data_IF_352866300546
#
_entry.id   IF_352866300546
#
_cell.length_a   1.000
_cell.length_b   1.000
_cell.length_c   1.000
_cell.angle_alpha   90.00
_cell.angle_beta   90.00
_cell.angle_gamma   90.00
#
_symmetry.space_group_name_H-M   'P 1'
#
loop_
_entity.id
_entity.type
_entity.pdbx_description
1 polymer ?
#
# COMPACT_ATOMS: atom_id res chain seq x y z
N UNK A 1 54.02 -13.78 -3.94
CA UNK A 1 52.95 -13.18 -2.72
C UNK A 1 52.07 -12.22 -3.03
N UNK A 2 50.87 -13.07 -2.63
CA UNK A 2 49.61 -12.56 -3.35
C UNK A 2 48.94 -11.88 -2.12
N UNK A 3 48.80 -10.99 -2.82
CA UNK A 3 48.01 -9.84 -2.20
C UNK A 3 46.73 -9.90 -1.78
N UNK A 4 45.97 -10.03 -0.91
CA UNK A 4 44.68 -10.55 -0.36
C UNK A 4 44.10 -9.01 -0.51
N UNK A 5 43.17 -9.05 -1.04
CA UNK A 5 42.40 -7.58 -1.60
C UNK A 5 41.26 -7.86 -0.68
N UNK A 6 40.95 -7.03 0.67
CA UNK A 6 39.82 -6.81 1.41
C UNK A 6 38.56 -6.75 0.90
N UNK A 7 37.33 -7.72 1.28
CA UNK A 7 36.22 -6.79 0.31
C UNK A 7 35.61 -5.53 0.85
N UNK A 8 35.41 -4.53 0.33
CA UNK A 8 34.75 -3.33 0.75
C UNK A 8 33.36 -3.80 1.74
N UNK A 9 33.06 -3.33 3.05
CA UNK A 9 31.79 -3.63 3.65
C UNK A 9 30.39 -2.51 2.85
N UNK A 10 29.73 -3.71 2.14
CA UNK A 10 28.37 -2.71 1.45
C UNK A 10 27.88 -2.34 2.59
N UNK A 11 28.11 -0.55 2.73
CA UNK A 11 27.87 0.57 3.42
C UNK A 11 25.82 0.69 3.13
N UNK A 12 24.63 0.35 2.69
CA UNK A 12 23.26 0.54 2.85
C UNK A 12 23.17 1.33 3.50
N UNK A 13 23.07 2.80 3.00
CA UNK A 13 22.70 3.77 3.46
C UNK A 13 21.36 3.87 3.89
N UNK A 14 20.98 4.14 5.12
CA UNK A 14 19.90 4.16 5.87
C UNK A 14 19.24 5.54 6.20
N UNK A 15 18.30 6.01 5.39
CA UNK A 15 17.93 7.90 5.78
C UNK A 15 16.94 7.31 6.81
N UNK A 16 17.21 7.62 7.89
CA UNK A 16 15.89 8.06 9.17
C UNK A 16 15.04 9.14 8.95
N UNK A 17 13.71 9.17 7.97
CA UNK A 17 12.72 10.04 8.03
C UNK A 17 11.60 9.85 8.87
N UNK A 18 12.00 11.14 10.20
CA UNK A 18 10.91 11.07 10.99
C UNK A 18 9.63 10.80 10.71
N UNK A 19 8.78 9.16 11.01
CA UNK A 19 7.92 8.49 11.31
C UNK A 19 7.40 7.86 9.78
N UNK A 20 8.19 7.45 8.97
CA UNK A 20 7.96 6.30 7.94
C UNK A 20 8.93 5.35 7.58
N UNK A 21 8.15 4.55 7.40
CA UNK A 21 9.06 3.19 7.26
C UNK A 21 10.59 3.45 6.84
N UNK A 22 11.44 2.66 7.71
CA UNK A 22 12.76 2.78 6.65
C UNK A 22 13.06 2.23 5.23
N UNK A 23 13.25 3.24 4.42
CA UNK A 23 13.49 2.82 2.68
C UNK A 23 14.69 2.17 2.88
N UNK A 24 15.47 1.55 2.32
CA UNK A 24 16.71 1.36 2.12
C UNK A 24 17.10 1.46 0.85
N UNK A 25 18.37 2.37 0.65
CA UNK A 25 18.71 3.32 -0.71
C UNK A 25 19.62 2.11 -0.66
N UNK A 26 19.72 1.61 -1.93
CA UNK A 26 20.52 0.69 -2.79
C UNK A 26 21.47 1.47 -3.77
N UNK A 27 22.93 1.73 -3.35
CA UNK A 27 23.55 2.26 -4.75
C UNK A 27 23.56 1.50 -5.38
N UNK A 28 23.90 1.86 -6.71
CA UNK A 28 24.17 0.63 -7.85
C UNK A 28 25.11 1.44 -8.36
N UNK A 29 26.23 1.33 -9.15
CA UNK A 29 27.39 1.77 -10.05
C UNK A 29 27.38 1.63 -11.29
N UNK A 30 26.17 0.57 -11.72
CA UNK A 30 25.93 0.53 -13.13
C UNK A 30 24.29 -0.75 -13.19
N UNK A 31 23.73 -0.47 -14.21
CA UNK A 31 22.78 -1.40 -14.50
C UNK A 31 23.02 -2.97 -14.40
N UNK A 32 24.44 -3.33 -14.61
CA UNK A 32 24.33 -4.80 -14.61
C UNK A 32 24.25 -5.21 -12.97
N UNK A 33 24.17 -4.38 -12.12
CA UNK A 33 24.62 -4.55 -11.03
C UNK A 33 23.38 -4.72 -10.17
N UNK A 34 22.54 -4.03 -10.97
CA UNK A 34 21.04 -3.95 -10.01
C UNK A 34 20.34 -5.52 -9.49
N UNK A 35 20.62 -6.27 -10.76
CA UNK A 35 19.63 -7.47 -10.19
C UNK A 35 20.11 -8.20 -9.25
N UNK A 36 21.49 -8.62 -9.13
CA UNK A 36 22.37 -9.10 -8.43
C UNK A 36 21.59 -8.19 -6.81
N UNK A 37 22.06 -7.07 -6.98
CA UNK A 37 21.93 -5.97 -5.35
C UNK A 37 20.11 -6.22 -5.44
N UNK A 38 19.49 -6.01 -6.27
CA UNK A 38 18.18 -6.83 -5.69
C UNK A 38 17.53 -8.17 -5.24
N UNK A 39 18.15 -9.45 -5.93
CA UNK A 39 18.22 -10.23 -4.92
C UNK A 39 19.33 -10.35 -3.42
N UNK A 40 20.44 -9.43 -3.37
CA UNK A 40 20.97 -9.22 -2.16
C UNK A 40 19.77 -8.93 -1.32
N UNK A 41 18.86 -7.96 -1.68
CA UNK A 41 17.94 -7.09 -1.19
C UNK A 41 16.67 -8.15 -0.22
N UNK A 42 16.63 -8.60 -1.24
CA UNK A 42 15.56 -9.92 -1.19
C UNK A 42 15.43 -10.70 -0.02
N UNK A 43 16.48 -11.37 -0.26
CA UNK A 43 17.28 -12.24 0.82
C UNK A 43 16.98 -11.59 2.16
N UNK A 44 17.90 -10.54 2.39
CA UNK A 44 17.86 -9.68 3.64
C UNK A 44 16.01 -9.41 4.12
N UNK A 45 15.78 -8.60 3.72
CA UNK A 45 14.04 -8.60 3.20
C UNK A 45 12.99 -10.30 4.31
N UNK A 46 13.89 -11.32 3.33
CA UNK A 46 13.06 -12.60 3.84
C UNK A 46 14.08 -12.85 5.36
N UNK A 47 14.89 -13.06 4.76
CA UNK A 47 16.20 -13.57 6.68
C UNK A 47 15.54 -12.26 7.67
N UNK A 48 15.35 -11.50 7.94
CA UNK A 48 14.89 -10.77 9.17
C UNK A 48 13.87 -10.64 9.11
N UNK A 49 13.01 -11.34 8.83
CA UNK A 49 11.65 -11.31 9.13
C UNK A 49 11.65 -12.45 10.49
N UNK A 50 11.23 -11.82 11.52
CA UNK A 50 10.58 -12.57 12.85
C UNK A 50 10.09 -13.84 12.11
N UNK A 51 10.25 -14.82 12.88
CA UNK A 51 9.33 -16.19 12.86
C UNK A 51 8.31 -15.21 13.56
N UNK A 52 7.49 -14.74 13.37
CA UNK A 52 5.71 -14.54 13.82
C UNK A 52 5.26 -15.89 13.88
N UNK A 53 4.17 -16.25 14.68
CA UNK A 53 3.37 -17.44 14.42
C UNK A 53 2.40 -17.29 13.49
N UNK A 54 2.39 -18.46 12.77
CA UNK A 54 0.83 -18.13 12.10
C UNK A 54 -0.24 -17.96 12.88
N UNK A 55 -0.68 -18.28 13.62
CA UNK A 55 -1.66 -17.47 14.51
C UNK A 55 -1.67 -15.57 14.45
N UNK A 56 -0.53 -15.18 14.68
CA UNK A 56 -0.45 -13.50 14.40
C UNK A 56 -0.53 -13.17 13.17
N UNK A 57 0.41 -13.97 12.42
CA UNK A 57 -0.03 -13.32 10.61
C UNK A 57 -1.26 -13.56 10.31
N UNK A 58 -2.02 -14.68 10.87
CA UNK A 58 -3.80 -14.58 10.16
C UNK A 58 -4.30 -13.59 11.22
N UNK A 59 -4.15 -12.83 12.13
CA UNK A 59 -4.39 -11.64 12.93
C UNK A 59 -4.07 -10.64 12.12
N UNK A 60 -3.18 -10.23 11.88
CA UNK A 60 -2.67 -9.22 10.87
C UNK A 60 -3.39 -9.18 9.78
N UNK A 61 -3.53 -10.47 9.02
CA UNK A 61 -4.13 -10.75 7.51
C UNK A 61 -5.98 -9.82 7.77
N UNK A 62 -6.66 -10.56 8.74
CA UNK A 62 -7.58 -10.43 9.38
C UNK A 62 -7.99 -9.04 9.60
N UNK A 63 -7.11 -8.16 10.26
CA UNK A 63 -7.64 -6.67 10.65
C UNK A 63 -7.46 -6.02 9.19
N UNK A 64 -6.17 -6.89 8.08
CA UNK A 64 -5.91 -5.89 6.75
C UNK A 64 -7.43 -6.10 5.66
N UNK A 65 -7.43 -7.08 5.78
CA UNK A 65 -8.66 -7.56 5.06
C UNK A 65 -10.08 -7.09 5.83
N UNK A 66 -10.04 -6.46 6.84
CA UNK A 66 -11.48 -5.68 7.60
C UNK A 66 -11.77 -4.33 6.72
N UNK A 67 -10.27 -3.81 6.10
CA UNK A 67 -10.44 -2.54 5.69
C UNK A 67 -10.00 -2.67 4.33
N UNK A 68 -10.15 -3.84 3.62
CA UNK A 68 -10.31 -3.94 2.03
C UNK A 68 -11.53 -3.72 1.52
N UNK A 69 -12.35 -2.67 1.92
CA UNK A 69 -13.67 -2.00 1.62
C UNK A 69 -13.76 -0.73 1.30
N UNK A 70 -14.52 -0.41 0.62
CA UNK A 70 -14.84 0.93 0.47
C UNK A 70 -15.87 1.20 1.51
N UNK A 71 -15.90 2.60 2.68
CA UNK A 71 -16.36 2.98 3.66
C UNK A 71 -16.33 2.17 4.93
N UNK A 72 -17.50 1.53 5.28
CA UNK A 72 -17.08 0.94 7.05
C UNK A 72 -16.50 -0.01 6.68
N UNK A 73 -15.70 -0.70 7.57
CA UNK A 73 -14.76 -1.94 7.93
C UNK A 73 -15.96 -3.39 8.07
N UNK A 74 -15.76 -4.00 7.41
CA UNK A 74 -16.27 -5.36 7.14
C UNK A 74 -16.36 -5.99 8.76
N UNK A 75 -17.58 -6.68 8.94
CA UNK A 75 -18.17 -7.70 10.25
C UNK A 75 -16.79 -8.64 10.31
N UNK A 76 -16.60 -8.92 11.06
CA UNK A 76 -15.80 -9.95 11.59
C UNK A 76 -16.06 -11.39 10.70
N UNK A 77 -17.44 -11.77 10.98
CA UNK A 77 -18.38 -12.49 9.93
C UNK A 77 -17.81 -12.96 8.29
N UNK A 78 -18.10 -11.37 7.42
CA UNK A 78 -17.35 -11.06 6.32
C UNK A 78 -16.03 -11.44 6.00
N UNK A 79 -15.12 -11.14 7.24
CA UNK A 79 -13.76 -11.02 7.68
C UNK A 79 -13.54 -12.53 7.56
N UNK A 80 -14.14 -13.14 7.74
CA UNK A 80 -13.52 -14.91 8.03
C UNK A 80 -13.78 -15.22 6.35
N UNK A 81 -15.09 -15.14 6.14
CA UNK A 81 -15.72 -15.41 4.67
C UNK A 81 -14.31 -14.80 3.41
N UNK A 82 -13.50 -13.88 3.73
CA UNK A 82 -12.78 -13.39 2.69
C UNK A 82 -11.70 -13.88 3.27
N UNK A 83 -11.28 -14.49 4.22
CA UNK A 83 -9.81 -14.89 4.77
C UNK A 83 -9.93 -16.76 4.23
N UNK A 84 -11.18 -17.50 4.38
CA UNK A 84 -11.58 -18.78 3.51
C UNK A 84 -11.34 -18.94 2.55
N UNK A 85 -11.48 -18.03 1.41
CA UNK A 85 -11.20 -18.04 0.02
C UNK A 85 -10.18 -17.71 -0.99
N UNK A 86 -9.50 -16.93 0.29
CA UNK A 86 -8.27 -16.15 -0.15
C UNK A 86 -6.72 -16.35 0.67
N UNK A 87 -5.73 -16.80 0.11
CA UNK A 87 -4.73 -17.66 1.02
C UNK A 87 -4.18 -15.77 1.50
N UNK A 88 -4.63 -15.01 1.52
CA UNK A 88 -4.30 -13.35 1.67
C UNK A 88 -4.41 -12.47 1.07
N UNK A 89 -4.45 -11.52 1.20
CA UNK A 89 -4.68 -10.23 0.64
C UNK A 89 -4.14 -9.94 -1.11
N UNK A 90 -2.88 -10.51 -1.36
CA UNK A 90 -2.56 -10.99 -3.15
C UNK A 90 -3.42 -11.77 -3.41
N UNK A 91 -4.02 -12.90 -3.51
CA UNK A 91 -5.07 -13.88 -3.35
C UNK A 91 -6.11 -13.01 -3.40
N UNK A 92 -6.22 -12.58 -2.64
CA UNK A 92 -8.16 -11.58 -2.57
C UNK A 92 -8.03 -10.60 -3.56
N UNK A 93 -7.32 -9.52 -4.03
CA UNK A 93 -6.99 -8.75 -5.32
C UNK A 93 -7.30 -9.63 -6.07
N UNK A 94 -6.24 -10.94 -6.28
CA UNK A 94 -6.68 -10.99 -8.04
C UNK A 94 -8.62 -11.52 -7.95
N UNK A 95 -8.73 -12.03 -7.27
CA UNK A 95 -10.73 -12.40 -6.83
C UNK A 95 -11.06 -10.89 -7.46
N UNK A 96 -10.59 -9.77 -6.81
CA UNK A 96 -11.66 -8.89 -7.41
C UNK A 96 -11.38 -8.16 -8.95
N UNK A 97 -10.38 -8.39 -9.69
CA UNK A 97 -9.66 -8.20 -10.94
C UNK A 97 -10.22 -9.32 -11.74
N UNK A 98 -10.28 -10.50 -11.64
CA UNK A 98 -11.18 -11.60 -12.00
C UNK A 98 -12.63 -11.23 -12.36
N UNK A 99 -13.42 -11.95 -13.47
CA UNK A 99 -14.52 -11.89 -13.64
C UNK A 99 -14.99 -13.08 -12.88
N UNK A 100 -14.59 -13.99 -12.77
CA UNK A 100 -14.85 -15.11 -11.91
C UNK A 100 -14.81 -14.99 -10.61
N UNK A 101 -13.53 -14.73 -10.39
CA UNK A 101 -13.97 -14.14 -8.72
C UNK A 101 -14.37 -13.26 -8.36
N UNK A 102 -14.76 -12.33 -8.89
CA UNK A 102 -15.74 -10.85 -8.52
C UNK A 102 -16.98 -11.56 -8.54
N UNK A 103 -17.62 -12.62 -8.87
CA UNK A 103 -19.17 -13.17 -9.18
C UNK A 103 -18.96 -14.12 -7.89
N UNK A 104 -17.93 -14.62 -7.42
CA UNK A 104 -17.77 -15.72 -6.40
C UNK A 104 -17.76 -14.44 -4.97
N UNK A 105 -17.25 -13.45 -5.02
CA UNK A 105 -17.03 -12.50 -4.19
C UNK A 105 -18.59 -11.99 -3.41
N UNK A 106 -19.32 -11.37 -4.94
CA UNK A 106 -20.56 -10.86 -4.73
C UNK A 106 -21.85 -12.16 -4.24
N UNK A 107 -21.79 -13.51 -4.44
CA UNK A 107 -22.31 -14.64 -3.87
C UNK A 107 -21.68 -14.73 -2.47
N UNK A 108 -20.56 -14.74 -2.07
CA UNK A 108 -20.53 -15.23 -0.83
C UNK A 108 -21.14 -13.73 0.02
N UNK A 109 -20.28 -12.74 0.35
CA UNK A 109 -20.70 -11.74 0.68
C UNK A 109 -21.92 -10.95 0.65
N UNK A 110 -22.43 -11.23 -0.72
CA UNK A 110 -23.89 -10.86 -0.77
C UNK A 110 -23.57 -9.35 -1.89
N UNK A 111 -24.35 -8.86 -2.75
CA UNK A 111 -23.89 -8.25 -3.59
C UNK A 111 -23.44 -6.63 -3.52
N UNK A 112 -23.96 -6.16 -2.10
CA UNK A 112 -23.53 -5.21 -1.57
C UNK A 112 -22.50 -4.81 -1.04
N UNK A 113 -22.05 -5.98 -0.41
CA UNK A 113 -20.56 -6.06 -0.02
C UNK A 113 -19.79 -6.56 -0.77
N UNK A 114 -19.37 -7.60 -1.35
CA UNK A 114 -19.20 -7.89 -2.44
C UNK A 114 -18.63 -6.70 -3.28
N UNK A 115 -19.24 -5.87 -3.95
CA UNK A 115 -19.19 -4.59 -5.11
C UNK A 115 -18.50 -3.32 -4.07
N UNK A 116 -18.49 -3.40 -2.51
CA UNK A 116 -17.53 -2.49 -2.14
C UNK A 116 -16.21 -3.34 -1.95
N UNK A 117 -15.88 -4.21 -1.50
CA UNK A 117 -14.45 -4.91 -1.73
C UNK A 117 -14.14 -4.21 -3.26
N UNK A 118 -15.07 -5.32 -3.98
CA UNK A 118 -14.55 -5.22 -5.41
C UNK A 118 -13.42 -3.79 -5.64
N UNK A 119 -14.70 -2.74 -5.52
CA UNK A 119 -14.43 -1.45 -5.85
C UNK A 119 -13.34 -0.49 -4.92
N UNK A 120 -12.95 -1.53 -4.00
CA UNK A 120 -11.93 -0.87 -3.17
C UNK A 120 -10.38 -1.32 -4.03
N UNK A 121 -10.36 -2.99 -4.84
CA UNK A 121 -9.17 -3.39 -5.32
C UNK A 121 -8.80 -2.69 -6.86
N UNK A 122 -10.34 -2.21 -7.33
CA UNK A 122 -10.46 -1.97 -8.92
C UNK A 122 -10.41 -0.71 -9.33
N UNK A 123 -11.34 0.41 -8.30
CA UNK A 123 -10.95 1.59 -8.50
C UNK A 123 -9.90 2.52 -7.47
N UNK A 124 -9.64 1.97 -6.59
CA UNK A 124 -8.16 2.85 -5.67
C UNK A 124 -8.54 3.97 -4.69
N UNK A 125 -8.23 4.71 -4.58
CA UNK A 125 -8.63 6.16 -3.89
C UNK A 125 -8.68 7.08 -4.90
N UNK A 126 -9.67 6.78 -5.91
CA UNK A 126 -10.36 7.47 -6.66
C UNK A 126 -11.18 8.65 -5.55
N UNK A 127 -11.22 8.28 -4.27
CA UNK A 127 -11.86 9.23 -3.39
C UNK A 127 -11.57 10.57 -3.83
N UNK A 128 -9.71 10.56 -3.16
CA UNK A 128 -8.70 12.00 -2.67
C UNK A 128 -8.63 12.27 -3.98
N UNK A 129 -8.99 12.10 -4.90
CA UNK A 129 -8.79 12.67 -6.45
C UNK A 129 -9.46 13.39 -6.26
N UNK A 130 -10.80 12.97 -6.14
CA UNK A 130 -12.23 13.44 -6.02
C UNK A 130 -11.91 14.66 -4.95
N UNK A 131 -11.99 14.76 -3.87
CA UNK A 131 -11.57 15.31 -2.52
C UNK A 131 -11.01 16.71 -3.18
N UNK A 132 -10.17 16.54 -3.54
CA UNK A 132 -8.57 17.00 -4.25
C UNK A 132 -9.41 17.77 -5.10
N UNK A 133 -9.88 17.56 -6.35
CA UNK A 133 -10.34 18.56 -6.87
C UNK A 133 -11.34 19.55 -6.38
N UNK A 134 -12.80 19.01 -5.69
CA UNK A 134 -13.55 19.74 -5.15
C UNK A 134 -13.13 20.67 -4.12
N UNK A 135 -12.21 20.69 -3.19
CA UNK A 135 -11.33 21.34 -2.32
C UNK A 135 -11.00 22.07 -3.48
N UNK A 136 -10.14 22.37 -4.45
CA UNK A 136 -9.25 22.89 -5.59
C UNK A 136 -10.59 24.00 -6.23
N UNK A 137 -11.93 23.40 -6.36
CA UNK A 137 -12.40 24.01 -7.06
C UNK A 137 -13.19 25.30 -6.01
N UNK A 138 -13.62 24.87 -4.59
CA UNK A 138 -13.94 25.37 -3.82
C UNK A 138 -13.19 26.61 -3.06
N UNK A 139 -11.72 26.21 -3.15
CA UNK A 139 -10.79 27.40 -3.38
C UNK A 139 -10.62 28.00 -4.26
N UNK A 140 -11.09 28.23 -5.40
CA UNK A 140 -11.31 28.66 -6.52
C UNK A 140 -12.64 29.50 -6.80
N UNK A 141 -13.39 29.74 -5.70
CA UNK A 141 -15.08 30.04 -5.61
C UNK A 141 -14.53 30.99 -4.79
N UNK A 142 -13.36 31.06 -3.64
CA UNK A 142 -13.47 32.45 -2.73
C UNK A 142 -13.60 33.87 -3.54
N UNK A 143 -14.13 34.76 -3.13
CA UNK A 143 -14.29 36.02 -3.33
C UNK A 143 -12.96 36.50 -2.76
N UNK A 144 -12.36 36.83 -3.96
CA UNK A 144 -11.31 38.80 -3.54
C UNK A 144 -11.84 39.66 -3.10
N UNK A 145 -11.94 39.81 -2.22
CA UNK A 145 -12.74 40.78 -1.50
C UNK A 145 -11.34 41.44 -0.34
N UNK A 146 -10.06 42.06 -1.10
CA UNK A 146 -9.26 43.24 -0.57
C UNK A 146 -8.57 43.88 -1.78
N UNK A 147 -9.58 45.30 -2.28
CA UNK A 147 -9.01 46.01 -3.12
C UNK A 147 -9.67 47.74 -2.35
N UNK A 148 -9.15 47.86 -0.99
CA UNK A 148 -9.65 49.34 -1.18
C UNK A 148 -8.05 49.83 -0.16
N UNK A 149 -7.08 50.50 -0.61
CA UNK A 149 -7.26 51.72 -1.19
C UNK A 149 -6.74 52.63 -0.14
N UNK A 150 -5.73 52.55 -0.48
CA UNK A 150 -4.86 53.87 0.95
C UNK A 150 -4.45 54.46 -0.42
N UNK A 151 -4.82 55.92 -0.93
CA UNK A 151 -4.33 56.84 -1.53
C UNK A 151 -3.74 57.81 -0.18
N UNK A 152 -2.82 58.23 -0.21
CA UNK A 152 -1.91 58.96 0.35
C UNK A 152 -2.29 60.52 0.09
N UNK A 153 -2.89 61.15 1.01
CA UNK A 153 -2.46 62.29 1.35
C UNK A 153 -1.69 62.87 2.79
#
# INVERSE_FOLDING_TARGET
>A
MASAEAPVPDRILSILTQGMAHVPIIPVSSTAELVTRLDVLRRQCTANVPRQSHAQEMAEVRALASHCVHGQALSHERVNVLTDISSGLGSLAQLAFDREGRRKLCDLLEDEEGNRVISFFVNGHETTLRLEMRMREQAAQAPRNLQMGSANL
#
